data_IF_312446414169
#
_entry.id   IF_312446414169
#
_cell.length_a   1.000
_cell.length_b   1.000
_cell.length_c   1.000
_cell.angle_alpha   90.00
_cell.angle_beta   90.00
_cell.angle_gamma   90.00
#
_symmetry.space_group_name_H-M   'P 1'
#
loop_
_entity.id
_entity.type
_entity.pdbx_description
1 polymer ?
#
# COMPACT_ATOMS: atom_id res chain seq x y z
N UNK A 1 -8.12 33.17 -7.47
CA UNK A 1 -7.65 33.59 -6.00
C UNK A 1 -8.87 34.06 -5.96
N UNK A 2 -9.20 34.72 -4.79
CA UNK A 2 -10.48 35.16 -4.30
C UNK A 2 -10.30 37.18 -4.21
N UNK A 3 -11.41 37.68 -4.44
CA UNK A 3 -11.21 38.65 -4.06
C UNK A 3 -11.54 39.43 -2.95
N UNK A 4 -11.20 40.45 -2.69
CA UNK A 4 -11.57 40.80 -1.17
C UNK A 4 -12.96 40.66 -0.54
N UNK A 5 -13.99 40.93 -1.03
CA UNK A 5 -15.30 40.83 -1.21
C UNK A 5 -15.39 39.53 -0.95
N UNK A 6 -15.11 38.48 -1.63
CA UNK A 6 -15.34 37.09 -1.14
C UNK A 6 -14.86 36.10 0.19
N UNK A 7 -13.68 36.91 0.34
CA UNK A 7 -12.54 36.25 1.29
C UNK A 7 -13.31 37.20 2.64
N UNK A 8 -13.76 38.11 2.82
CA UNK A 8 -14.45 38.43 4.53
C UNK A 8 -15.49 37.04 4.70
N UNK A 9 -16.15 37.17 4.42
CA UNK A 9 -17.25 36.17 4.90
C UNK A 9 -17.07 34.20 5.34
N UNK A 10 -15.60 34.29 4.53
CA UNK A 10 -14.56 32.81 4.56
C UNK A 10 -13.75 32.95 5.59
N UNK A 11 -13.18 34.38 6.38
CA UNK A 11 -12.29 34.65 6.82
C UNK A 11 -13.19 34.80 8.37
N UNK A 12 -14.40 35.45 8.16
CA UNK A 12 -15.23 35.69 9.13
C UNK A 12 -15.09 34.59 10.80
N UNK A 13 -15.29 33.37 10.33
CA UNK A 13 -15.31 32.12 11.52
C UNK A 13 -13.73 31.47 12.37
N UNK A 14 -12.90 32.01 11.09
CA UNK A 14 -11.46 31.61 11.93
C UNK A 14 -10.79 32.94 12.59
N UNK A 15 -11.52 34.00 12.19
CA UNK A 15 -11.07 35.16 13.24
C UNK A 15 -11.10 35.03 14.58
N UNK A 16 -12.00 34.32 15.71
CA UNK A 16 -12.54 33.41 16.68
C UNK A 16 -10.88 32.47 16.94
N UNK A 17 -11.33 31.99 16.10
CA UNK A 17 -9.75 30.84 16.24
C UNK A 17 -8.55 31.32 16.33
N UNK A 18 -8.10 32.56 15.49
CA UNK A 18 -7.30 33.38 15.44
C UNK A 18 -6.40 33.73 16.56
N UNK A 19 -7.52 34.53 17.25
CA UNK A 19 -7.82 35.17 18.16
C UNK A 19 -7.48 34.28 19.21
N UNK A 20 -7.90 32.86 19.88
CA UNK A 20 -7.85 31.68 21.06
C UNK A 20 -6.29 31.45 20.64
N UNK A 21 -6.43 31.02 19.47
CA UNK A 21 -4.83 30.48 19.58
C UNK A 21 -3.38 31.42 19.33
N UNK A 22 -3.64 32.83 19.44
CA UNK A 22 -2.54 33.63 19.84
C UNK A 22 -1.28 33.92 18.71
N UNK A 23 -1.30 32.92 18.07
CA UNK A 23 0.15 32.91 17.29
C UNK A 23 0.29 33.49 16.38
N UNK A 24 -1.17 33.54 15.03
CA UNK A 24 -1.48 34.19 13.90
C UNK A 24 -1.16 36.07 13.99
N UNK A 25 -1.05 36.17 12.85
CA UNK A 25 -1.16 38.13 13.10
C UNK A 25 -2.47 38.41 12.34
N UNK A 26 -2.65 37.45 11.26
CA UNK A 26 -4.19 37.92 10.68
C UNK A 26 -5.25 36.25 10.39
N UNK A 27 -6.24 36.56 10.49
CA UNK A 27 -6.90 35.25 10.28
C UNK A 27 -6.86 34.81 9.05
N UNK A 28 -5.77 35.36 7.57
CA UNK A 28 -5.87 34.94 6.79
C UNK A 28 -4.30 34.34 6.68
N UNK A 29 -4.07 34.62 7.74
CA UNK A 29 -2.35 33.66 7.73
C UNK A 29 -2.32 32.45 9.12
N UNK A 30 -3.55 32.15 9.34
CA UNK A 30 -4.37 31.16 9.68
C UNK A 30 -5.14 30.19 8.88
N UNK A 31 -6.04 30.72 7.97
CA UNK A 31 -6.08 30.05 7.04
C UNK A 31 -5.36 29.61 6.02
N UNK A 32 -3.98 30.12 5.36
CA UNK A 32 -2.98 29.53 4.32
C UNK A 32 -2.32 28.25 5.63
N UNK A 33 -2.32 28.81 6.77
CA UNK A 33 -1.50 27.76 7.62
C UNK A 33 -2.32 26.38 7.42
N UNK A 34 -3.67 26.66 8.29
CA UNK A 34 -4.73 25.51 7.86
C UNK A 34 -4.74 24.81 6.39
N UNK A 35 -4.45 25.56 5.28
CA UNK A 35 -4.64 24.84 4.13
C UNK A 35 -3.20 24.23 4.03
N UNK A 36 -1.84 25.19 3.90
CA UNK A 36 -0.77 24.10 4.25
C UNK A 36 -0.41 22.51 4.73
N UNK A 37 -1.06 22.59 5.71
CA UNK A 37 -1.30 21.62 6.63
C UNK A 37 -2.25 20.43 6.21
N UNK A 38 -3.43 20.66 5.62
CA UNK A 38 -4.10 19.40 5.12
C UNK A 38 -4.48 19.40 4.19
N UNK A 39 -3.85 19.87 3.12
CA UNK A 39 -3.87 19.91 1.70
C UNK A 39 -2.50 18.88 0.98
N UNK A 40 -3.06 18.04 0.58
CA UNK A 40 -1.75 16.97 0.38
C UNK A 40 -2.51 16.81 -1.60
N UNK A 41 -1.20 17.73 -2.32
CA UNK A 41 -1.75 17.38 -3.67
C UNK A 41 -0.42 16.44 -4.26
N UNK A 42 -1.37 15.46 -4.93
CA UNK A 42 0.02 14.21 -5.50
C UNK A 42 -0.92 14.18 -7.03
N UNK A 43 0.76 14.55 -7.29
CA UNK A 43 0.71 14.28 -9.23
C UNK A 43 1.12 13.42 -9.70
N UNK A 44 0.77 12.60 -10.64
CA UNK A 44 1.60 11.89 -11.18
C UNK A 44 1.72 11.89 -12.88
N UNK A 45 3.22 11.94 -13.45
CA UNK A 45 3.55 11.97 -14.45
C UNK A 45 3.70 10.62 -15.58
N UNK A 46 3.88 10.61 -16.55
CA UNK A 46 4.53 9.54 -17.50
C UNK A 46 5.87 10.06 -17.84
N UNK A 47 7.06 9.56 -17.56
CA UNK A 47 8.13 10.04 -17.74
C UNK A 47 8.56 9.91 -19.09
N UNK A 48 7.71 8.81 -20.19
CA UNK A 48 8.02 8.79 -21.40
C UNK A 48 7.37 10.00 -22.42
N UNK A 49 6.40 10.50 -21.54
CA UNK A 49 5.67 11.58 -22.50
C UNK A 49 7.04 13.05 -22.87
N UNK A 50 6.96 13.30 -24.16
CA UNK A 50 7.60 14.08 -24.38
C UNK A 50 8.17 15.72 -24.39
N UNK A 51 6.73 16.12 -23.68
CA UNK A 51 7.03 16.92 -22.81
C UNK A 51 7.06 17.07 -21.07
N UNK A 52 7.38 15.88 -21.10
CA UNK A 52 7.28 15.61 -18.89
C UNK A 52 8.71 16.71 -18.86
N UNK A 53 9.93 16.54 -19.04
CA UNK A 53 11.09 17.20 -18.65
C UNK A 53 10.72 18.88 -19.14
N UNK A 54 10.13 19.47 -19.85
CA UNK A 54 9.10 20.71 -19.97
C UNK A 54 8.41 21.26 -18.87
N UNK A 55 7.53 20.75 -18.37
CA UNK A 55 6.40 20.37 -17.60
C UNK A 55 7.83 20.66 -15.89
N UNK A 56 8.35 20.10 -15.79
CA UNK A 56 8.93 19.69 -14.57
C UNK A 56 10.01 20.97 -14.27
N UNK A 57 10.43 21.10 -15.68
CA UNK A 57 11.13 22.57 -15.70
C UNK A 57 10.72 23.76 -15.56
N UNK A 58 9.82 23.76 -16.14
CA UNK A 58 8.45 25.18 -16.13
C UNK A 58 7.80 25.23 -14.45
N UNK A 59 8.33 24.30 -13.69
CA UNK A 59 7.36 24.28 -12.52
C UNK A 59 8.79 23.41 -11.12
N UNK A 60 9.09 25.10 -10.66
CA UNK A 60 10.41 24.62 -9.93
C UNK A 60 9.39 24.03 -8.55
N UNK A 61 7.91 24.41 -8.07
CA UNK A 61 7.60 23.95 -6.91
C UNK A 61 7.97 22.31 -6.93
N UNK A 62 7.54 21.53 -8.00
CA UNK A 62 8.00 19.89 -7.97
C UNK A 62 9.10 19.22 -7.31
N UNK A 63 10.22 20.73 -7.11
CA UNK A 63 11.58 20.43 -6.82
C UNK A 63 11.21 20.11 -5.18
N UNK A 64 11.35 21.66 -4.84
CA UNK A 64 11.33 22.74 -3.77
C UNK A 64 10.16 22.03 -2.54
N UNK A 65 9.05 21.41 -2.79
CA UNK A 65 8.14 21.66 -2.11
C UNK A 65 7.09 20.38 -2.10
N UNK A 66 7.67 19.27 -2.83
CA UNK A 66 6.87 17.94 -3.45
C UNK A 66 8.28 16.92 -3.14
N UNK A 67 7.66 15.87 -2.46
CA UNK A 67 8.71 14.53 -1.91
C UNK A 67 8.31 13.49 -3.56
N UNK A 68 9.34 13.46 -4.47
CA UNK A 68 9.46 12.48 -5.54
C UNK A 68 9.62 11.05 -5.66
N UNK A 69 8.45 10.54 -5.71
CA UNK A 69 8.58 9.20 -5.78
C UNK A 69 8.78 8.52 -7.33
N UNK A 70 9.89 7.66 -7.85
CA UNK A 70 10.12 7.00 -9.21
C UNK A 70 9.74 5.74 -8.90
N UNK A 71 8.28 5.46 -9.64
CA UNK A 71 7.74 3.75 -9.63
C UNK A 71 8.15 2.57 -10.25
N UNK A 72 9.00 3.77 -11.22
CA UNK A 72 10.13 2.60 -12.10
C UNK A 72 9.54 1.62 -12.96
N UNK A 73 10.09 0.10 -13.32
CA UNK A 73 9.32 -0.87 -13.27
C UNK A 73 9.10 -1.89 -12.28
N UNK A 74 8.47 -3.00 -12.53
CA UNK A 74 8.30 -3.94 -11.42
C UNK A 74 9.98 -4.62 -11.76
N UNK A 75 10.08 -5.28 -10.42
CA UNK A 75 11.00 -6.46 -9.83
C UNK A 75 10.85 -7.45 -10.58
N UNK A 76 11.70 -8.30 -11.64
CA UNK A 76 11.09 -9.27 -12.19
C UNK A 76 10.77 -10.69 -10.85
N UNK A 77 11.53 -10.57 -10.05
CA UNK A 77 10.93 -11.85 -8.82
C UNK A 77 9.49 -11.81 -8.64
N UNK A 78 8.71 -10.07 -8.43
CA UNK A 78 8.06 -9.66 -7.79
C UNK A 78 6.97 -9.98 -9.79
N UNK A 79 6.88 -9.87 -10.37
CA UNK A 79 6.29 -9.94 -12.20
C UNK A 79 6.10 -11.59 -12.22
N UNK A 80 7.11 -12.49 -11.32
CA UNK A 80 6.78 -13.94 -11.46
C UNK A 80 6.24 -14.34 -10.49
N UNK A 81 5.60 -14.16 -8.87
CA UNK A 81 4.86 -13.86 -8.07
C UNK A 81 3.97 -13.44 -8.34
N UNK A 82 3.39 -12.20 -9.04
CA UNK A 82 2.06 -11.50 -8.74
C UNK A 82 1.17 -12.69 -10.07
N UNK A 83 1.28 -13.34 -10.68
CA UNK A 83 0.57 -14.13 -11.49
C UNK A 83 -0.29 -15.52 -10.57
N UNK A 84 1.14 -15.75 -9.30
CA UNK A 84 1.02 -16.42 -8.34
C UNK A 84 -0.63 -16.23 -7.64
N UNK A 85 -0.83 -15.31 -7.11
CA UNK A 85 -1.56 -14.90 -6.23
C UNK A 85 -3.01 -14.36 -7.44
N UNK A 86 -3.27 -14.58 -8.70
CA UNK A 86 -4.50 -15.30 -9.28
C UNK A 86 -4.63 -16.42 -9.16
N UNK A 87 -6.21 -16.40 -9.08
CA UNK A 87 -6.85 -17.98 -8.78
C UNK A 87 -6.93 -18.82 -10.19
N UNK A 88 -6.25 -19.54 -10.24
CA UNK A 88 -6.32 -20.24 -11.32
C UNK A 88 -5.58 -20.19 -12.27
N UNK A 89 -5.02 -18.87 -12.23
CA UNK A 89 -3.59 -19.21 -12.58
C UNK A 89 -2.37 -19.70 -12.37
N UNK A 90 -2.15 -20.01 -11.12
CA UNK A 90 -1.53 -20.64 -10.12
C UNK A 90 -1.91 -21.86 -10.66
N UNK A 91 -3.21 -22.40 -10.76
CA UNK A 91 -2.82 -23.58 -10.56
C UNK A 91 -2.54 -23.73 -12.35
N UNK A 92 -2.52 -23.46 -13.01
CA UNK A 92 -1.65 -23.23 -14.71
C UNK A 92 -0.64 -23.63 -14.69
N UNK A 93 0.63 -22.12 -13.83
CA UNK A 93 1.71 -21.81 -13.76
C UNK A 93 2.17 -23.41 -12.77
N UNK A 94 1.79 -23.48 -11.40
CA UNK A 94 2.92 -24.64 -10.36
C UNK A 94 1.83 -25.76 -10.62
N UNK A 95 1.02 -26.41 -11.47
CA UNK A 95 0.67 -27.78 -11.57
C UNK A 95 -0.28 -28.10 -10.42
N UNK A 96 -0.68 -26.81 -8.94
CA UNK A 96 -1.14 -26.96 -7.84
C UNK A 96 -2.63 -27.06 -8.15
N UNK A 97 -3.49 -28.15 -8.41
CA UNK A 97 -5.07 -28.25 -8.29
C UNK A 97 -5.45 -28.51 -7.00
N UNK A 98 -5.87 -27.57 -6.12
CA UNK A 98 -6.76 -27.70 -4.84
C UNK A 98 -7.58 -29.28 -5.57
N UNK A 99 -6.55 -30.25 -4.62
CA UNK A 99 -7.84 -31.12 -5.03
C UNK A 99 -9.21 -30.51 -4.07
N UNK A 100 -10.15 -30.53 -5.07
CA UNK A 100 -11.50 -30.43 -4.02
C UNK A 100 -11.76 -32.05 -3.41
N UNK A 101 -11.57 -31.19 -2.31
CA UNK A 101 -11.96 -32.30 -1.08
C UNK A 101 -13.59 -33.03 -1.49
N UNK A 102 -13.69 -34.59 -2.15
CA UNK A 102 -14.51 -35.46 -2.10
C UNK A 102 -15.29 -35.07 -0.83
N UNK A 103 -16.52 -34.05 -1.17
CA UNK A 103 -17.55 -34.88 -0.13
C UNK A 103 -17.96 -36.06 0.09
N UNK A 104 -17.35 -37.39 0.56
CA UNK A 104 -17.82 -38.55 0.74
C UNK A 104 -19.02 -38.33 1.61
N UNK A 105 -20.29 -38.35 1.14
CA UNK A 105 -21.41 -39.10 2.28
C UNK A 105 -20.69 -40.06 2.33
N UNK A 106 -21.15 -40.23 4.02
CA UNK A 106 -20.87 -41.31 4.50
C UNK A 106 -22.41 -41.96 5.19
N UNK A 107 -22.60 -42.91 4.14
CA UNK A 107 -23.31 -43.66 5.16
C UNK A 107 -22.66 -45.37 5.57
N UNK A 108 -23.32 -46.21 6.42
CA UNK A 108 -22.57 -46.72 7.46
C UNK A 108 -21.65 -48.21 6.58
N UNK A 109 -20.56 -48.32 7.56
CA UNK A 109 -20.43 -49.49 8.15
C UNK A 109 -18.71 -49.94 8.98
N UNK A 110 -18.86 -50.88 9.83
CA UNK A 110 -18.22 -50.55 10.56
C UNK A 110 -17.02 -52.13 10.23
N UNK A 111 -15.66 -51.92 10.48
CA UNK A 111 -14.73 -52.81 10.60
C UNK A 111 -13.31 -52.74 10.17
N UNK A 112 -13.01 -53.72 12.01
CA UNK A 112 -11.10 -53.34 12.30
C UNK A 112 -10.29 -52.96 10.78
N UNK A 113 -8.69 -52.81 11.34
CA UNK A 113 -7.21 -52.93 11.62
C UNK A 113 -6.49 -52.82 10.35
N UNK A 114 -5.20 -52.53 11.12
CA UNK A 114 -4.13 -52.36 11.19
C UNK A 114 -3.57 -51.17 10.56
N UNK A 115 -2.70 -50.59 10.69
CA UNK A 115 -1.41 -49.90 10.57
C UNK A 115 -0.16 -49.56 9.60
N UNK A 116 0.41 -48.09 9.22
CA UNK A 116 1.30 -48.12 8.97
C UNK A 116 1.95 -46.46 8.28
N UNK A 117 2.40 -45.87 9.73
CA UNK A 117 3.52 -44.81 9.22
C UNK A 117 3.28 -43.95 8.13
N UNK A 118 3.17 -43.03 8.17
CA UNK A 118 3.10 -41.52 7.72
C UNK A 118 3.50 -40.19 8.08
N UNK A 119 3.90 -40.02 9.30
CA UNK A 119 3.83 -38.81 9.91
C UNK A 119 5.59 -38.24 9.80
N UNK A 120 6.62 -38.98 9.22
CA UNK A 120 7.71 -38.45 9.33
C UNK A 120 8.42 -37.23 8.95
N UNK A 121 7.56 -36.97 7.66
CA UNK A 121 7.35 -35.62 6.65
C UNK A 121 6.90 -34.71 6.78
N UNK A 122 5.86 -34.58 7.59
CA UNK A 122 5.61 -32.99 8.03
C UNK A 122 6.94 -32.43 9.43
N UNK A 123 7.56 -32.93 9.81
CA UNK A 123 8.56 -32.61 11.40
C UNK A 123 9.41 -32.00 10.18
N UNK A 124 9.86 -32.24 9.68
CA UNK A 124 10.87 -31.72 8.79
C UNK A 124 10.49 -30.21 7.87
N UNK A 125 9.56 -30.43 7.02
CA UNK A 125 8.99 -29.23 6.65
C UNK A 125 8.67 -27.77 7.54
N UNK A 126 8.17 -28.18 8.54
CA UNK A 126 7.74 -27.19 9.74
C UNK A 126 8.91 -26.28 10.23
N UNK A 127 10.29 -27.40 10.36
CA UNK A 127 11.33 -27.24 11.49
C UNK A 127 12.14 -26.31 10.06
N UNK A 128 11.86 -26.22 8.75
CA UNK A 128 13.00 -25.28 8.10
C UNK A 128 11.90 -23.69 7.84
N UNK A 129 10.69 -23.91 8.13
CA UNK A 129 9.84 -22.45 8.24
C UNK A 129 10.00 -21.56 8.86
N UNK A 130 9.86 -22.64 10.06
CA UNK A 130 10.32 -21.58 11.37
C UNK A 130 11.84 -20.56 11.19
N UNK A 131 13.06 -21.28 11.10
CA UNK A 131 14.12 -20.81 11.11
C UNK A 131 14.33 -19.43 10.12
N UNK A 132 13.53 -19.31 8.92
CA UNK A 132 13.29 -18.06 7.81
C UNK A 132 12.81 -17.17 8.39
N UNK A 133 11.71 -17.46 9.34
CA UNK A 133 11.46 -16.39 9.81
C UNK A 133 11.93 -15.57 11.15
N UNK A 134 13.05 -16.04 12.05
CA UNK A 134 13.84 -15.55 13.42
C UNK A 134 14.79 -14.79 12.02
N UNK A 135 15.25 -15.30 11.22
CA UNK A 135 16.47 -14.29 10.53
C UNK A 135 16.34 -13.04 9.54
N UNK A 136 14.68 -12.89 9.83
CA UNK A 136 14.25 -11.50 9.27
C UNK A 136 13.93 -10.50 10.42
N UNK A 137 13.64 -10.79 11.61
CA UNK A 137 13.61 -9.82 12.32
C UNK A 137 14.75 -9.17 13.04
N UNK A 138 16.02 -9.61 12.81
CA UNK A 138 17.37 -9.08 13.58
C UNK A 138 17.68 -8.13 12.99
N UNK A 139 17.20 -8.01 11.58
CA UNK A 139 17.61 -7.14 10.64
C UNK A 139 17.07 -5.51 10.55
N UNK A 140 15.84 -5.09 11.20
CA UNK A 140 15.16 -4.08 11.32
C UNK A 140 14.89 -3.50 12.43
N UNK A 141 16.38 -3.23 13.00
CA UNK A 141 16.48 -2.26 14.12
C UNK A 141 17.43 -1.38 14.11
#
# INVERSE_FOLDING_TARGET
MYTHEELEPLLAPLKEKAMEAGTFRTPYDMFVHQVQRYLHVVIAFDPTHPKFLLRCESNPALYTRCSMLWMGAWDTESMRELPTLLPGVKQLLLGEFEDEEETKGGDDRMGESKGGDRDDLRGFALEKKTRAADELLDGVL
#
